data_IF_354994453519
#
_entry.id   IF_354994453519
#
_cell.length_a   1.000
_cell.length_b   1.000
_cell.length_c   1.000
_cell.angle_alpha   90.00
_cell.angle_beta   90.00
_cell.angle_gamma   90.00
#
_symmetry.space_group_name_H-M   'P 1'
#
loop_
_entity.id
_entity.type
_entity.pdbx_description
1 polymer ?
#
# COMPACT_ATOMS: atom_id res chain seq x y z
N UNK A 1 24.08 10.75 3.58
CA UNK A 1 23.06 9.56 2.57
C UNK A 1 22.85 8.25 3.34
N UNK A 2 21.76 7.98 3.84
CA UNK A 2 21.40 6.90 5.03
C UNK A 2 20.57 5.83 4.21
N UNK A 3 20.91 4.53 4.16
CA UNK A 3 20.09 3.71 3.28
C UNK A 3 19.08 3.33 4.35
N UNK A 4 17.94 2.87 4.47
CA UNK A 4 16.94 2.76 5.14
C UNK A 4 15.78 1.33 4.99
N UNK A 5 16.02 1.26 4.18
CA UNK A 5 15.77 0.06 3.15
C UNK A 5 16.41 -1.20 2.91
N UNK A 6 17.10 -2.60 2.78
CA UNK A 6 17.98 -3.34 2.22
C UNK A 6 17.36 -3.23 0.52
N UNK A 7 18.06 -3.53 -0.31
CA UNK A 7 17.79 -4.00 -1.54
C UNK A 7 17.06 -5.39 -1.61
N UNK A 8 16.35 -5.88 -2.36
CA UNK A 8 16.06 -7.30 -2.18
C UNK A 8 16.65 -7.92 -3.35
N UNK A 9 17.56 -8.86 -3.75
CA UNK A 9 18.32 -9.49 -4.67
C UNK A 9 16.92 -10.57 -5.66
N UNK A 10 16.57 -10.35 -6.24
CA UNK A 10 15.34 -10.91 -7.15
C UNK A 10 14.75 -9.36 -7.99
N UNK A 11 13.46 -10.03 -8.27
CA UNK A 11 12.57 -9.35 -8.79
C UNK A 11 11.46 -8.26 -8.07
N UNK A 12 11.97 -8.31 -6.59
CA UNK A 12 11.06 -7.50 -5.65
C UNK A 12 11.58 -6.57 -5.31
N UNK A 13 11.74 -5.41 -6.30
CA UNK A 13 12.14 -3.53 -5.87
C UNK A 13 11.14 -3.60 -4.95
N UNK A 14 11.45 -2.40 -3.70
CA UNK A 14 10.28 -1.80 -3.32
C UNK A 14 10.01 -0.48 -3.88
N UNK A 15 9.19 0.21 -4.32
CA UNK A 15 9.03 1.14 -5.26
C UNK A 15 7.59 1.63 -4.67
N UNK A 16 7.30 3.35 -4.99
CA UNK A 16 6.30 3.75 -4.76
C UNK A 16 6.04 4.09 -2.73
N UNK A 17 7.37 4.56 -2.26
CA UNK A 17 7.31 4.33 -0.88
C UNK A 17 6.68 5.65 -0.84
N UNK A 18 5.67 5.68 0.63
CA UNK A 18 4.91 6.99 1.27
C UNK A 18 5.57 6.44 3.05
N UNK A 19 5.39 8.06 3.22
CA UNK A 19 5.84 7.91 4.78
C UNK A 19 4.81 8.59 5.68
N UNK A 20 4.17 8.13 6.75
CA UNK A 20 3.25 8.80 7.54
C UNK A 20 3.96 9.03 8.69
N UNK A 21 3.60 10.14 9.75
CA UNK A 21 3.72 9.35 11.38
C UNK A 21 2.52 9.59 11.58
N UNK A 22 2.21 9.07 12.91
CA UNK A 22 0.99 8.57 14.11
C UNK A 22 1.34 8.57 15.08
N UNK A 23 1.20 9.13 16.18
CA UNK A 23 1.13 9.38 17.56
C UNK A 23 2.49 8.72 17.53
N UNK A 24 3.71 9.39 17.57
CA UNK A 24 5.08 9.24 17.81
C UNK A 24 5.47 7.84 17.06
N UNK A 25 4.60 7.14 16.11
CA UNK A 25 4.93 6.08 15.21
C UNK A 25 5.08 6.12 13.66
N UNK A 26 6.11 5.71 13.29
CA UNK A 26 6.52 6.14 11.67
C UNK A 26 5.86 4.58 10.71
N UNK A 27 4.94 5.23 9.80
CA UNK A 27 5.16 4.20 9.08
C UNK A 27 5.41 4.24 7.61
N UNK A 28 5.79 3.46 7.06
CA UNK A 28 6.88 3.27 5.95
C UNK A 28 6.05 2.43 5.17
N UNK A 29 4.80 2.75 4.32
CA UNK A 29 4.23 1.96 3.35
C UNK A 29 5.39 2.19 1.41
N UNK A 30 5.51 0.56 1.21
CA UNK A 30 6.11 0.30 -0.01
C UNK A 30 5.16 -1.06 -1.00
N UNK A 31 4.82 -0.26 -1.82
CA UNK A 31 4.50 -0.96 -2.93
C UNK A 31 5.68 -2.11 -3.54
N UNK A 32 5.17 -3.39 -4.01
CA UNK A 32 5.61 -4.79 -4.28
C UNK A 32 4.82 -5.19 -5.59
N UNK A 33 5.73 -6.38 -6.09
CA UNK A 33 5.31 -7.35 -6.88
C UNK A 33 5.48 -6.43 -8.48
N UNK A 34 4.90 -7.10 -9.23
CA UNK A 34 4.60 -6.70 -10.83
C UNK A 34 3.68 -5.53 -11.15
N UNK A 35 3.69 -4.26 -11.63
CA UNK A 35 2.75 -3.26 -12.08
C UNK A 35 2.93 -3.44 -13.22
N UNK A 36 1.85 -2.65 -14.27
CA UNK A 36 1.72 -2.51 -15.49
C UNK A 36 1.56 -3.37 -16.49
N UNK A 37 0.95 -5.06 -16.03
CA UNK A 37 0.24 -6.12 -16.66
C UNK A 37 -0.89 -5.95 -16.67
N UNK A 38 -1.59 -5.27 -16.39
CA UNK A 38 -3.07 -5.08 -16.71
C UNK A 38 -3.47 -6.07 -15.57
N UNK A 39 -4.87 -6.50 -15.83
CA UNK A 39 -5.57 -8.18 -15.21
C UNK A 39 -4.10 -8.72 -14.09
N UNK A 40 -3.03 -9.03 -15.21
CA UNK A 40 -2.16 -10.33 -14.23
C UNK A 40 -0.97 -9.03 -13.67
N UNK A 41 -1.73 -7.86 -13.36
CA UNK A 41 -0.64 -7.23 -12.33
C UNK A 41 -0.75 -8.08 -10.80
N UNK A 42 0.72 -7.67 -10.25
CA UNK A 42 0.65 -8.80 -8.98
C UNK A 42 0.86 -8.00 -7.73
N UNK A 43 0.87 -6.14 -8.15
CA UNK A 43 1.16 -5.15 -7.33
C UNK A 43 0.60 -5.33 -5.70
N UNK A 44 0.73 -5.02 -4.95
CA UNK A 44 0.44 -4.87 -3.27
C UNK A 44 1.22 -3.55 -2.70
N UNK A 45 0.54 -3.50 -1.95
CA UNK A 45 1.11 -2.56 -0.51
C UNK A 45 1.38 -3.23 0.98
N UNK A 46 2.80 -3.33 1.61
CA UNK A 46 3.01 -3.54 2.18
C UNK A 46 3.46 -2.46 3.48
N UNK A 47 3.69 -2.37 4.83
CA UNK A 47 4.19 -1.41 5.45
C UNK A 47 4.69 -2.21 6.53
N UNK A 48 5.96 -1.21 7.64
CA UNK A 48 6.55 -1.40 7.91
C UNK A 48 6.51 0.07 9.18
N UNK A 49 7.12 -0.11 10.47
CA UNK A 49 7.25 0.86 11.28
C UNK A 49 8.42 1.21 12.64
N UNK A 50 8.41 2.03 12.75
CA UNK A 50 9.62 2.58 13.23
C UNK A 50 9.27 3.48 14.58
N UNK A 51 9.92 3.40 15.38
CA UNK A 51 9.98 5.12 16.42
C UNK A 51 10.90 6.28 16.07
N UNK A 52 11.26 6.03 14.51
CA UNK A 52 12.67 7.09 13.79
C UNK A 52 12.09 7.01 12.29
N UNK A 53 11.85 8.24 11.90
CA UNK A 53 12.18 7.95 9.93
C UNK A 53 13.32 7.85 9.71
N UNK A 54 13.87 7.92 10.21
CA UNK A 54 15.35 6.69 9.82
C UNK A 54 15.77 5.60 10.23
N UNK A 55 14.69 4.78 10.44
CA UNK A 55 14.76 3.18 11.12
C UNK A 55 15.17 3.21 12.57
N UNK A 56 15.38 1.46 12.81
CA UNK A 56 15.06 0.11 11.78
C UNK A 56 13.62 0.53 11.75
N UNK A 57 13.37 0.12 10.48
CA UNK A 57 12.13 -0.55 9.54
C UNK A 57 12.08 -2.02 10.04
N UNK A 58 10.78 -2.30 10.91
CA UNK A 58 10.65 -3.85 11.52
C UNK A 58 9.06 -4.29 10.64
N UNK A 59 8.89 -5.30 10.93
CA UNK A 59 7.30 -5.53 10.71
C UNK A 59 6.92 -6.48 12.45
N UNK A 60 5.89 -6.75 12.77
CA UNK A 60 5.16 -7.38 13.70
C UNK A 60 6.14 -7.91 14.24
N UNK A 61 7.14 -8.89 13.74
CA UNK A 61 7.94 -9.82 14.41
C UNK A 61 9.24 -9.30 14.84
N UNK A 62 9.36 -7.75 14.67
CA UNK A 62 10.95 -7.08 15.12
C UNK A 62 12.02 -7.29 13.59
N UNK A 63 11.84 -8.25 12.59
CA UNK A 63 12.51 -8.75 11.33
C UNK A 63 12.92 -7.41 11.01
N UNK A 64 13.68 -6.96 10.19
CA UNK A 64 14.04 -5.31 9.77
C UNK A 64 13.90 -5.99 8.12
N UNK A 65 13.66 -4.87 7.35
CA UNK A 65 13.87 -4.43 6.00
C UNK A 65 15.18 -4.66 5.64
N UNK A 66 16.28 -3.78 6.45
CA UNK A 66 17.63 -3.97 6.32
C UNK A 66 18.07 -4.92 5.88
N UNK A 67 17.41 -5.83 6.70
CA UNK A 67 18.76 -7.13 7.09
C UNK A 67 17.71 -8.09 5.77
N UNK A 68 16.77 -7.74 5.12
CA UNK A 68 16.48 -8.75 3.89
C UNK A 68 15.39 -9.57 4.47
N UNK A 69 15.07 -10.03 6.09
CA UNK A 69 14.13 -11.04 6.74
C UNK A 69 13.07 -10.54 6.75
N UNK A 70 12.76 -9.70 5.92
CA UNK A 70 10.46 -9.64 5.72
C UNK A 70 10.62 -8.33 4.43
N UNK A 71 9.21 -8.33 4.21
CA UNK A 71 8.85 -7.76 3.53
C UNK A 71 7.52 -6.36 3.83
N UNK A 72 7.81 -7.04 5.19
CA UNK A 72 6.68 -5.82 5.42
C UNK A 72 5.08 -6.72 5.77
N UNK A 73 4.03 -5.74 6.53
CA UNK A 73 2.88 -6.52 6.78
C UNK A 73 1.91 -5.84 5.50
N UNK A 74 0.98 -6.70 4.71
CA UNK A 74 0.56 -6.71 4.13
C UNK A 74 -0.59 -5.30 4.56
N UNK A 75 -1.08 -4.29 3.77
CA UNK A 75 -1.62 -3.44 3.54
C UNK A 75 -3.27 -3.97 2.70
N UNK A 76 -3.03 -3.74 1.66
CA UNK A 76 -3.94 -3.88 0.55
C UNK A 76 -3.25 -4.80 -0.50
N UNK A 77 -3.64 -5.44 -1.27
CA UNK A 77 -3.20 -6.71 -2.70
C UNK A 77 -5.04 -6.75 -3.53
N UNK A 78 -4.47 -7.14 -4.52
CA UNK A 78 -5.52 -7.64 -5.70
C UNK A 78 -6.93 -8.62 -5.05
N UNK A 79 -7.62 -8.36 -5.57
CA UNK A 79 -9.11 -8.82 -5.24
C UNK A 79 -9.65 -9.74 -6.62
N UNK A 80 -10.82 -9.79 -6.62
CA UNK A 80 -11.63 -10.39 -7.45
C UNK A 80 -12.14 -9.18 -8.58
N UNK A 81 -12.22 -8.00 -8.26
CA UNK A 81 -12.66 -6.87 -9.21
C UNK A 81 -11.55 -5.63 -9.34
N UNK A 82 -10.44 -5.88 -8.36
CA UNK A 82 -9.49 -4.92 -8.52
C UNK A 82 -7.94 -5.95 -8.42
N UNK A 83 -7.28 -5.51 -9.44
CA UNK A 83 -5.81 -6.29 -9.34
C UNK A 83 -4.54 -5.48 -9.20
N UNK A 84 -3.61 -5.60 -8.79
CA UNK A 84 -2.36 -4.93 -9.28
C UNK A 84 -2.48 -3.43 -7.89
N UNK A 85 -3.00 -3.22 -6.77
CA UNK A 85 -3.46 -1.80 -6.27
C UNK A 85 -1.88 -1.67 -5.82
N UNK A 86 -1.23 0.25 -5.85
CA UNK A 86 -0.18 -0.05 -5.53
C UNK A 86 0.42 1.48 -5.61
N UNK A 87 1.32 1.93 -5.49
CA UNK A 87 1.76 3.36 -5.77
C UNK A 87 1.13 4.39 -4.57
N UNK A 88 1.15 3.97 -3.60
CA UNK A 88 -0.05 4.69 -2.72
C UNK A 88 0.47 6.08 -2.09
N UNK A 89 -0.82 6.51 -1.70
CA UNK A 89 -0.47 8.03 -0.95
C UNK A 89 -1.48 7.74 0.36
N UNK A 90 -0.86 8.21 1.75
CA UNK A 90 -1.87 8.14 2.73
C UNK A 90 -2.36 9.91 2.74
N UNK A 91 -3.60 9.99 3.23
CA UNK A 91 -4.02 10.90 3.83
C UNK A 91 -4.74 11.18 5.12
N UNK A 92 -4.95 12.12 6.09
CA UNK A 92 -5.59 12.64 7.59
C UNK A 92 -6.84 13.08 6.96
N UNK A 93 -7.79 12.86 7.59
CA UNK A 93 -9.00 13.64 7.07
C UNK A 93 -9.88 14.53 8.03
N UNK A 94 -10.34 15.51 7.88
CA UNK A 94 -10.40 16.87 8.92
C UNK A 94 -11.79 15.90 10.63
N UNK A 95 -11.79 14.54 10.10
CA UNK A 95 -12.64 13.99 11.01
C UNK A 95 -11.37 13.11 12.05
N UNK A 96 -10.00 13.14 11.80
CA UNK A 96 -9.02 12.30 12.06
C UNK A 96 -8.80 10.96 11.52
N UNK A 97 -9.58 10.26 10.55
CA UNK A 97 -9.39 8.93 10.02
C UNK A 97 -8.24 9.25 8.99
N UNK A 98 -7.34 8.40 8.87
CA UNK A 98 -6.34 7.93 7.67
C UNK A 98 -7.03 6.72 6.61
N UNK A 99 -6.65 7.40 5.51
CA UNK A 99 -6.96 6.52 3.96
C UNK A 99 -6.06 6.92 3.60
N UNK A 100 -6.11 5.48 2.68
CA UNK A 100 -4.64 4.97 1.44
C UNK A 100 -5.42 5.28 0.06
N UNK A 101 -4.79 6.12 -0.50
CA UNK A 101 -5.23 6.41 -1.61
C UNK A 101 -4.29 5.58 -2.69
N UNK A 102 -4.74 4.92 -4.00
CA UNK A 102 -3.71 3.97 -4.85
C UNK A 102 -4.26 3.76 -5.90
N UNK A 103 -3.33 3.08 -7.21
CA UNK A 103 -3.98 3.18 -8.58
C UNK A 103 -4.36 1.19 -8.38
N UNK A 104 -4.93 1.31 -9.39
CA UNK A 104 -5.56 -0.68 -9.67
C UNK A 104 -6.33 -0.42 -10.68
N UNK A 105 -5.95 -2.22 -11.66
CA UNK A 105 -6.63 -2.27 -12.74
C UNK A 105 -8.42 -3.09 -12.34
N UNK A 106 -9.54 -2.19 -12.97
CA UNK A 106 -10.15 -3.07 -13.12
C UNK A 106 -10.47 -4.05 -13.60
N UNK A 107 -10.87 -5.40 -12.97
CA UNK A 107 -11.05 -6.76 -13.54
C UNK A 107 -12.09 -6.23 -14.86
N UNK A 108 -13.26 -5.85 -14.28
CA UNK A 108 -14.57 -5.56 -15.41
C UNK A 108 -14.06 -4.91 -16.49
N UNK A 109 -12.89 -4.13 -16.97
CA UNK A 109 -12.54 -3.53 -18.09
C UNK A 109 -11.36 -3.51 -18.07
N UNK A 110 -11.04 -4.95 -19.30
CA UNK A 110 -9.89 -5.55 -19.17
C UNK A 110 -9.29 -4.73 -20.65
N UNK A 111 -10.14 -4.32 -20.91
CA UNK A 111 -10.01 -3.34 -22.53
C UNK A 111 -10.03 -2.00 -21.90
N UNK A 112 -9.03 -1.23 -22.16
CA UNK A 112 -9.27 0.47 -21.77
C UNK A 112 -9.97 1.05 -22.69
N UNK A 113 -10.25 2.49 -21.71
CA UNK A 113 -11.54 3.38 -22.61
C UNK A 113 -11.06 3.72 -24.11
N UNK A 114 -9.61 3.57 -24.48
CA UNK A 114 -9.12 3.79 -25.77
C UNK A 114 -8.35 2.61 -26.38
N UNK A 115 -9.48 1.62 -26.12
CA UNK A 115 -9.33 0.23 -26.75
C UNK A 115 -7.80 -0.63 -26.84
N UNK A 116 -7.03 -0.60 -26.31
CA UNK A 116 -5.58 -1.55 -25.96
C UNK A 116 -4.93 -1.62 -24.90
N UNK A 117 -5.41 -1.02 -23.72
CA UNK A 117 -4.85 -0.64 -22.50
C UNK A 117 -6.03 -1.26 -21.31
N UNK A 118 -5.69 -1.57 -20.27
CA UNK A 118 -6.69 -1.97 -19.20
C UNK A 118 -6.60 -0.77 -18.61
N UNK A 119 -8.12 -0.65 -17.99
CA UNK A 119 -8.33 0.51 -17.01
C UNK A 119 -7.70 0.90 -15.92
N UNK A 120 -6.57 1.29 -15.81
CA UNK A 120 -6.14 1.53 -14.38
C UNK A 120 -6.81 3.10 -13.70
N UNK A 121 -7.32 2.83 -12.32
CA UNK A 121 -8.19 3.87 -11.85
C UNK A 121 -8.05 4.21 -10.56
N UNK A 122 -8.20 5.12 -9.68
CA UNK A 122 -7.83 5.59 -8.59
C UNK A 122 -9.07 5.10 -8.11
N UNK A 123 -8.06 4.36 -6.86
CA UNK A 123 -9.03 4.02 -5.53
C UNK A 123 -8.86 4.61 -4.72
N UNK A 124 -9.66 4.77 -3.47
CA UNK A 124 -9.67 5.32 -2.29
C UNK A 124 -10.19 4.04 -1.26
N UNK A 125 -9.48 3.58 0.16
CA UNK A 125 -9.68 3.01 1.13
C UNK A 125 -9.57 3.10 2.78
N UNK A 126 -10.31 3.46 3.61
CA UNK A 126 -10.34 3.82 4.84
C UNK A 126 -9.14 2.63 5.05
N UNK A 127 -7.97 3.40 6.27
CA UNK A 127 -7.03 2.26 6.75
C UNK A 127 -7.35 2.12 8.65
N UNK A 128 -7.61 1.33 8.45
CA UNK A 128 -7.84 0.39 9.76
C UNK A 128 -6.51 0.13 10.65
N UNK A 129 -6.77 -0.06 12.17
CA UNK A 129 -5.58 -0.03 12.44
C UNK A 129 -5.51 -1.45 13.50
N UNK A 130 -4.74 -2.42 13.36
CA UNK A 130 -5.18 -3.95 14.47
C UNK A 130 -4.56 -3.31 15.62
N UNK A 131 -4.71 -4.02 16.59
CA UNK A 131 -4.17 -4.34 18.16
C UNK A 131 -2.48 -4.15 18.24
N UNK A 132 -1.59 -4.35 17.49
CA UNK A 132 -0.04 -4.79 17.08
C UNK A 132 -0.16 -3.05 16.73
N UNK A 133 -1.22 -2.28 16.30
CA UNK A 133 -0.87 -0.94 15.28
C UNK A 133 -0.37 -0.87 14.04
N UNK A 134 -0.69 -2.20 13.59
CA UNK A 134 -0.68 -1.82 11.98
C UNK A 134 -1.53 -1.19 11.53
N UNK A 135 -1.44 -0.75 10.00
CA UNK A 135 -2.31 0.07 9.07
C UNK A 135 -2.87 -1.32 8.14
N UNK A 136 -4.01 -1.36 7.74
CA UNK A 136 -4.63 -2.43 6.78
C UNK A 136 -5.75 -1.85 6.32
N UNK A 137 -6.45 -2.56 4.92
CA UNK A 137 -7.75 -2.13 4.33
C UNK A 137 -8.82 -3.59 5.00
N UNK A 138 -9.63 -3.21 4.70
CA UNK A 138 -10.87 -4.10 5.22
C UNK A 138 -10.31 -5.25 4.41
N UNK A 139 -10.54 -6.82 5.03
CA UNK A 139 -9.69 -7.78 4.81
C UNK A 139 -8.49 -8.20 3.57
N UNK A 140 -7.82 -6.80 3.73
CA UNK A 140 -6.39 -6.53 3.18
C UNK A 140 -6.55 -7.01 2.10
N UNK A 141 -7.79 -6.06 1.00
CA UNK A 141 -7.92 -6.71 -0.25
C UNK A 141 -8.81 -4.96 -0.82
N UNK A 142 -8.50 -4.36 -1.83
CA UNK A 142 -8.79 -3.51 -2.79
C UNK A 142 -10.54 -3.68 -3.19
N UNK A 143 -10.94 -2.62 -2.41
CA UNK A 143 -12.16 -2.51 -2.33
C UNK A 143 -12.87 -2.10 -3.84
N UNK A 144 -14.42 -2.48 -4.15
CA UNK A 144 -15.22 -2.18 -5.43
C UNK A 144 -15.79 -1.38 -5.00
N UNK A 145 -16.64 -1.46 -3.76
CA UNK A 145 -17.95 -0.83 -3.30
C UNK A 145 -17.37 0.32 -2.88
N UNK A 146 -18.78 1.26 -3.07
CA UNK A 146 -19.38 2.42 -2.51
C UNK A 146 -18.58 2.47 -0.86
N UNK A 147 -17.73 3.32 -0.45
CA UNK A 147 -17.37 3.39 1.12
C UNK A 147 -17.92 4.71 0.78
N UNK A 148 -17.92 5.39 2.63
CA UNK A 148 -18.26 6.80 2.93
C UNK A 148 -16.45 7.60 2.61
N UNK A 149 -17.24 8.84 2.09
CA UNK A 149 -15.65 9.51 1.63
C UNK A 149 -15.03 10.12 2.74
N UNK A 150 -13.47 10.51 2.60
CA UNK A 150 -13.15 11.01 3.85
C UNK A 150 -13.97 12.93 3.83
N UNK A 151 -14.00 12.80 5.64
CA UNK A 151 -14.21 14.36 5.31
C UNK A 151 -13.22 15.58 5.55
N UNK A 152 -13.80 16.28 4.27
CA UNK A 152 -13.11 17.80 4.16
C UNK A 152 -13.59 18.64 4.43
N UNK A 153 -12.94 19.63 5.27
CA UNK A 153 -14.18 21.01 5.73
C UNK A 153 -13.28 22.30 4.74
#
# INVERSE_FOLDING_TARGET
>A
KKTLIGGTEGSCAFEGSYMIERDGTYYLFLSLGHCCQGIDSTYYVNVVKSSSPFGPWVDREGRTLLDKKTLGELVVKGGAEVTGPGHNAVIKDDAGDYWIVYHGYEVKYTLGYYGSSPRRSLFIDKLLWDDDGFPYVDGNVASYTKIDAPVIR
#
